data_IF_381305671516
#
_entry.id   IF_381305671516
#
_cell.length_a   1.000
_cell.length_b   1.000
_cell.length_c   1.000
_cell.angle_alpha   90.00
_cell.angle_beta   90.00
_cell.angle_gamma   90.00
#
_symmetry.space_group_name_H-M   'P 1'
#
loop_
_entity.id
_entity.type
_entity.pdbx_description
1 polymer ?
#
# COMPACT_ATOMS: atom_id res chain seq x y z
N UNK A 1 9.29 61.63 -11.93
CA UNK A 1 8.29 60.61 -11.95
C UNK A 1 8.46 60.49 -10.48
N UNK A 2 6.94 60.60 -9.78
CA UNK A 2 6.80 60.09 -8.51
C UNK A 2 7.47 58.59 -8.26
N UNK A 3 7.89 58.33 -7.11
CA UNK A 3 7.68 57.13 -6.75
C UNK A 3 6.35 56.40 -6.17
N UNK A 4 6.50 55.12 -6.31
CA UNK A 4 4.99 54.66 -5.79
C UNK A 4 5.34 54.10 -4.63
N UNK A 5 4.45 54.49 -2.99
CA UNK A 5 4.16 53.91 -2.21
C UNK A 5 3.61 52.65 -2.10
N UNK A 6 4.01 51.70 -1.46
CA UNK A 6 3.23 50.66 -1.03
C UNK A 6 3.21 50.34 0.44
N UNK A 7 2.14 49.44 0.56
CA UNK A 7 2.37 48.45 1.65
C UNK A 7 2.53 47.34 2.06
N UNK A 8 2.85 46.83 3.37
CA UNK A 8 2.76 45.53 3.55
C UNK A 8 1.67 44.88 5.27
N UNK A 9 1.07 44.64 4.81
CA UNK A 9 0.00 44.41 5.89
C UNK A 9 -0.07 42.86 6.17
N UNK A 10 -0.30 42.80 8.21
CA UNK A 10 -0.43 41.39 8.49
C UNK A 10 -1.30 41.42 8.37
N UNK A 11 -2.14 39.55 8.58
CA UNK A 11 -3.28 39.72 9.44
C UNK A 11 -2.89 38.55 9.63
N UNK A 12 -3.53 38.31 11.47
CA UNK A 12 -3.48 37.15 11.89
C UNK A 12 -4.65 36.03 11.40
N UNK A 13 -4.47 34.78 10.73
CA UNK A 13 -5.09 34.00 10.57
C UNK A 13 -5.06 32.63 11.49
N UNK A 14 -5.68 32.13 11.91
CA UNK A 14 -5.77 30.54 12.79
C UNK A 14 -6.71 29.38 11.64
N UNK A 15 -6.23 28.73 11.06
CA UNK A 15 -6.63 27.76 10.36
C UNK A 15 -7.63 27.09 11.60
N UNK A 16 -8.83 26.52 11.17
CA UNK A 16 -9.60 25.42 11.53
C UNK A 16 -8.93 24.06 11.89
N UNK A 17 -9.13 23.72 13.28
CA UNK A 17 -8.61 22.40 13.34
C UNK A 17 -8.75 21.54 12.42
N UNK A 18 -7.71 20.76 11.81
CA UNK A 18 -7.20 19.88 11.03
C UNK A 18 -7.63 18.55 11.21
N UNK A 19 -7.76 17.79 11.10
CA UNK A 19 -7.95 16.15 11.86
C UNK A 19 -6.67 15.41 12.13
N UNK A 20 -5.80 15.81 11.06
CA UNK A 20 -4.39 15.30 10.85
C UNK A 20 -3.48 16.29 10.38
N UNK A 21 -1.96 16.40 10.52
CA UNK A 21 -1.25 17.40 10.13
C UNK A 21 -0.42 16.48 9.39
N UNK A 22 -0.48 16.06 8.07
CA UNK A 22 0.21 14.90 7.63
C UNK A 22 0.22 15.74 5.86
N UNK A 23 1.71 15.41 5.17
CA UNK A 23 1.76 15.49 4.12
C UNK A 23 1.99 17.40 3.84
N UNK A 24 1.05 17.87 3.32
CA UNK A 24 0.37 19.12 2.81
C UNK A 24 -0.57 19.97 4.09
N UNK A 25 -0.91 19.41 4.83
CA UNK A 25 -1.58 20.09 5.79
C UNK A 25 -0.41 19.76 7.27
N UNK A 26 0.76 19.60 7.02
CA UNK A 26 1.88 20.04 7.90
C UNK A 26 2.09 21.70 8.32
N UNK A 27 1.72 22.40 7.30
CA UNK A 27 1.55 23.66 7.20
C UNK A 27 0.85 24.24 8.21
N UNK A 28 -0.20 23.49 8.70
CA UNK A 28 -1.42 23.95 10.07
C UNK A 28 -0.80 23.38 11.29
N UNK A 29 0.32 22.40 11.34
CA UNK A 29 0.95 22.68 12.84
C UNK A 29 0.77 23.46 14.12
N UNK A 30 0.16 23.80 14.66
CA UNK A 30 0.25 24.23 15.89
C UNK A 30 1.93 24.17 17.11
N UNK A 31 2.92 23.20 16.36
CA UNK A 31 3.69 22.98 17.76
C UNK A 31 4.66 23.54 17.87
N UNK A 32 5.27 24.18 19.24
CA UNK A 32 6.67 25.09 19.07
C UNK A 32 7.49 25.22 18.34
N UNK A 33 7.11 26.56 17.80
CA UNK A 33 8.69 26.46 16.81
C UNK A 33 8.05 26.57 15.20
N UNK A 34 7.38 26.42 14.70
CA UNK A 34 6.50 26.13 13.67
C UNK A 34 5.71 27.48 13.48
N UNK A 35 5.78 28.21 12.60
CA UNK A 35 4.40 29.01 11.95
C UNK A 35 4.38 29.38 10.37
N UNK A 36 3.92 29.94 9.71
CA UNK A 36 3.44 30.10 8.35
C UNK A 36 3.30 31.44 8.03
N UNK A 37 3.42 31.81 7.11
CA UNK A 37 3.86 33.15 6.26
C UNK A 37 3.57 33.15 5.24
N UNK A 38 2.33 33.84 4.34
CA UNK A 38 1.80 33.53 3.06
C UNK A 38 1.13 34.50 2.30
N UNK A 39 2.20 34.79 1.81
CA UNK A 39 1.47 36.00 0.74
C UNK A 39 0.18 36.07 -0.42
N UNK A 40 -0.44 37.03 0.15
CA UNK A 40 -2.07 36.52 -0.68
C UNK A 40 -1.66 36.73 -2.35
N UNK A 41 -2.23 36.33 -3.08
CA UNK A 41 -1.77 35.57 -4.70
C UNK A 41 -2.45 36.47 -5.68
N UNK A 42 -2.98 37.19 -5.01
CA UNK A 42 -4.51 38.41 -6.00
C UNK A 42 -3.40 39.76 -5.16
N UNK A 43 -2.93 39.90 -4.07
CA UNK A 43 -1.20 41.30 -4.03
C UNK A 43 -0.35 41.48 -5.05
N UNK A 44 -0.34 40.14 -5.38
CA UNK A 44 0.91 40.04 -6.58
C UNK A 44 0.52 40.49 -7.77
N UNK A 45 -0.78 41.16 -8.16
CA UNK A 45 -1.53 41.87 -8.94
C UNK A 45 -0.80 43.70 -9.41
N UNK A 46 -0.28 43.92 -10.53
CA UNK A 46 0.52 44.93 -10.57
C UNK A 46 -0.40 46.38 -10.01
N UNK A 47 -1.62 46.61 -10.01
CA UNK A 47 -2.41 47.44 -9.64
C UNK A 47 -2.37 47.87 -8.16
N UNK A 48 -1.62 46.37 -7.43
CA UNK A 48 -2.73 47.25 -5.99
C UNK A 48 -1.20 47.18 -5.39
N UNK A 49 -1.62 48.42 -4.93
CA UNK A 49 -0.54 48.43 -3.52
C UNK A 49 -0.13 48.47 -2.52
N UNK A 50 -1.28 47.27 -1.83
CA UNK A 50 -1.42 46.92 -0.75
C UNK A 50 -0.67 45.16 -0.82
N UNK A 51 0.32 44.59 -0.22
CA UNK A 51 0.23 43.54 0.19
C UNK A 51 0.16 42.88 1.23
N UNK A 52 -0.77 42.11 1.17
CA UNK A 52 -1.52 41.19 2.48
C UNK A 52 -0.69 40.10 2.56
N UNK A 53 -0.26 39.79 3.86
CA UNK A 53 0.69 38.60 4.42
C UNK A 53 -0.42 38.00 5.38
N UNK A 54 -0.73 36.75 5.39
CA UNK A 54 -1.71 35.83 6.11
C UNK A 54 -0.41 34.99 7.23
N UNK A 55 -0.41 35.17 8.16
CA UNK A 55 0.27 34.25 9.45
C UNK A 55 -0.47 34.19 10.49
N UNK A 56 -0.10 32.94 11.02
CA UNK A 56 -0.32 32.54 12.67
C UNK A 56 1.41 32.51 13.97
N UNK A 57 1.77 33.62 13.22
CA UNK A 57 2.76 34.33 14.08
C UNK A 57 2.59 35.40 14.99
N UNK A 58 2.38 35.11 16.15
CA UNK A 58 1.59 36.33 16.88
C UNK A 58 2.94 37.84 16.88
N UNK A 59 4.15 37.11 16.99
CA UNK A 59 5.25 37.85 17.14
C UNK A 59 5.56 38.99 15.92
N UNK A 60 5.25 38.63 14.88
CA UNK A 60 5.82 39.13 13.65
C UNK A 60 4.35 40.38 13.73
N UNK A 61 2.78 39.94 13.85
CA UNK A 61 1.95 40.82 14.20
C UNK A 61 2.12 42.24 14.96
N UNK A 62 2.07 41.57 16.04
CA UNK A 62 2.85 42.69 17.14
C UNK A 62 4.14 43.41 16.61
N UNK A 63 5.19 42.69 15.95
CA UNK A 63 5.96 43.86 15.57
C UNK A 63 5.70 45.02 14.41
N UNK A 64 4.81 44.59 13.51
CA UNK A 64 4.11 44.93 12.65
C UNK A 64 2.50 45.57 12.63
N UNK A 65 2.36 46.23 13.95
CA UNK A 65 1.25 46.96 14.60
C UNK A 65 0.71 48.16 12.94
N UNK A 66 2.04 48.69 12.60
CA UNK A 66 1.70 49.56 11.28
C UNK A 66 1.99 48.92 9.70
N UNK A 67 1.78 48.88 8.97
CA UNK A 67 2.48 48.29 7.75
C UNK A 67 3.41 48.25 7.61
N UNK A 68 4.29 47.64 7.24
CA UNK A 68 5.60 48.45 6.15
C UNK A 68 5.24 48.77 5.46
N UNK A 69 6.02 49.94 4.85
CA UNK A 69 6.10 51.07 3.70
C UNK A 69 7.33 50.19 2.83
N UNK A 70 6.91 50.19 1.62
CA UNK A 70 7.73 49.53 0.44
C UNK A 70 7.70 50.91 -0.62
N UNK A 71 8.51 51.88 -1.06
CA UNK A 71 9.10 52.32 -2.13
C UNK A 71 9.68 51.97 -3.38
N UNK A 72 8.92 52.43 -4.21
CA UNK A 72 9.00 51.95 -5.60
C UNK A 72 9.91 53.48 -6.92
N UNK A 73 10.86 53.08 -7.07
CA UNK A 73 11.48 54.23 -8.32
C UNK A 73 10.09 54.02 -9.65
N UNK A 74 9.08 53.14 -9.34
CA UNK A 74 8.88 52.53 -10.75
C UNK A 74 7.60 52.33 -10.29
N UNK A 75 6.39 52.88 -11.36
CA UNK A 75 4.82 53.00 -11.06
C UNK A 75 4.35 51.64 -11.13
N UNK A 76 4.65 50.39 -11.95
CA UNK A 76 4.67 49.24 -11.88
C UNK A 76 5.74 48.10 -11.06
N UNK A 77 5.65 48.12 -10.12
CA UNK A 77 6.48 46.92 -9.02
C UNK A 77 6.33 45.43 -9.92
N UNK A 78 7.29 45.29 -10.46
CA UNK A 78 7.19 43.83 -11.02
C UNK A 78 7.09 42.76 -10.05
N UNK A 79 6.66 41.08 -10.21
CA UNK A 79 6.59 39.91 -9.60
C UNK A 79 7.69 40.21 -8.74
N UNK A 80 9.11 39.54 -9.39
CA UNK A 80 10.14 39.67 -8.49
C UNK A 80 10.32 40.53 -7.32
N UNK A 81 10.14 42.10 -8.11
CA UNK A 81 10.65 42.58 -6.97
C UNK A 81 9.52 42.82 -5.54
N UNK A 82 8.38 42.47 -5.61
CA UNK A 82 6.96 42.42 -4.69
C UNK A 82 7.32 40.95 -3.75
N UNK A 83 7.54 40.12 -4.56
CA UNK A 83 7.94 38.83 -3.78
C UNK A 83 9.79 39.21 -3.04
N UNK A 84 10.52 40.00 -3.84
CA UNK A 84 11.60 40.63 -2.80
C UNK A 84 11.13 41.06 -1.18
N UNK A 85 10.57 42.10 -1.39
CA UNK A 85 9.99 42.95 -0.48
C UNK A 85 9.21 42.04 0.37
N UNK A 86 8.64 41.64 0.28
CA UNK A 86 7.77 40.25 0.97
C UNK A 86 8.76 39.93 1.79
N UNK A 87 10.17 38.99 0.98
CA UNK A 87 10.88 38.53 2.16
C UNK A 87 11.68 39.43 2.84
N UNK A 88 11.96 40.25 2.46
CA UNK A 88 12.60 41.43 3.37
C UNK A 88 12.14 41.28 4.58
N UNK A 89 10.25 41.69 4.76
CA UNK A 89 9.29 42.27 5.48
C UNK A 89 9.70 41.17 6.41
N UNK A 90 9.45 39.70 6.00
CA UNK A 90 9.59 38.34 6.99
C UNK A 90 11.12 38.31 7.40
N UNK A 91 12.15 38.56 7.03
CA UNK A 91 13.22 38.54 7.45
C UNK A 91 13.45 39.12 8.62
N UNK A 92 13.27 40.56 8.44
CA UNK A 92 13.23 41.52 9.28
C UNK A 92 12.54 41.11 10.52
N UNK A 93 11.20 40.60 10.18
CA UNK A 93 10.47 40.20 11.42
C UNK A 93 10.82 38.89 12.30
N UNK A 94 11.38 38.06 11.45
CA UNK A 94 12.07 36.52 12.20
C UNK A 94 13.10 37.00 12.88
N UNK A 95 13.18 36.08 14.27
CA UNK A 95 14.90 36.12 14.80
C UNK A 95 16.10 35.13 13.73
N UNK A 96 16.24 36.15 12.88
CA UNK A 96 17.29 35.37 12.30
C UNK A 96 18.27 36.25 11.84
N UNK A 97 19.90 35.79 11.99
CA UNK A 97 20.86 36.96 11.99
C UNK A 97 21.22 37.30 10.50
N UNK A 98 21.45 38.66 10.26
CA UNK A 98 21.89 39.27 9.17
C UNK A 98 22.43 38.44 8.15
N UNK A 99 23.57 37.42 8.52
CA UNK A 99 24.69 36.59 7.46
C UNK A 99 23.42 35.54 6.94
N UNK A 100 23.09 34.84 7.50
CA UNK A 100 21.60 33.78 7.33
C UNK A 100 20.92 34.33 6.49
N UNK A 101 20.47 35.50 6.90
CA UNK A 101 19.59 36.18 5.84
C UNK A 101 19.97 36.10 4.71
N UNK A 102 21.36 37.06 4.33
CA UNK A 102 22.22 37.20 3.08
C UNK A 102 22.33 36.37 2.52
N UNK A 103 22.99 34.81 3.16
CA UNK A 103 23.15 33.33 2.43
C UNK A 103 21.44 32.58 1.69
N UNK A 104 20.59 32.86 2.44
CA UNK A 104 19.05 31.99 2.36
C UNK A 104 18.37 33.32 1.24
N UNK A 105 18.51 34.70 1.28
CA UNK A 105 17.10 35.24 0.54
C UNK A 105 17.37 35.29 -0.79
N UNK A 106 18.44 34.58 -1.89
CA UNK A 106 18.76 35.06 -3.22
C UNK A 106 17.65 33.50 -3.23
N UNK A 107 18.19 32.49 -2.54
CA UNK A 107 17.70 30.98 -3.33
C UNK A 107 15.82 31.06 -2.72
N UNK A 108 15.48 31.42 -1.91
CA UNK A 108 14.18 31.26 -0.94
C UNK A 108 13.28 32.20 -1.75
N UNK A 109 13.81 33.29 -2.51
CA UNK A 109 13.76 34.26 -3.87
C UNK A 109 12.75 33.17 -5.49
N UNK A 110 14.00 32.50 -5.09
CA UNK A 110 14.16 31.97 -6.64
C UNK A 110 12.82 30.72 -6.16
N UNK A 111 13.08 29.98 -4.97
CA UNK A 111 12.11 28.98 -4.90
C UNK A 111 10.68 29.25 -4.71
N UNK A 112 10.59 30.50 -3.95
CA UNK A 112 9.09 31.00 -4.62
C UNK A 112 8.76 31.84 -6.12
N UNK A 113 9.41 32.00 -6.48
CA UNK A 113 9.42 32.24 -7.77
C UNK A 113 8.78 31.16 -8.68
N UNK A 114 9.96 30.15 -8.87
CA UNK A 114 9.33 28.74 -9.56
C UNK A 114 7.83 28.10 -8.91
N UNK A 115 8.05 28.39 -7.39
CA UNK A 115 6.85 27.52 -7.32
C UNK A 115 5.53 28.53 -7.52
N UNK A 116 5.12 29.94 -7.29
CA UNK A 116 4.64 29.83 -8.05
C UNK A 116 4.10 30.26 -9.50
N UNK A 117 4.74 30.10 -10.68
CA UNK A 117 5.01 29.32 -11.59
C UNK A 117 4.23 27.75 -11.46
N UNK A 118 4.82 26.66 -10.39
CA UNK A 118 3.97 25.65 -10.58
C UNK A 118 2.66 25.62 -10.14
N UNK A 119 2.52 26.51 -9.32
CA UNK A 119 1.00 26.82 -9.01
C UNK A 119 -0.25 27.21 -10.17
N UNK A 120 0.44 28.31 -11.04
CA UNK A 120 -0.61 28.77 -12.16
C UNK A 120 -0.11 27.20 -13.28
N UNK A 121 0.75 26.85 -13.34
CA UNK A 121 0.79 25.83 -14.45
C UNK A 121 -0.23 24.69 -13.86
N UNK A 122 0.06 24.30 -12.47
CA UNK A 122 -1.33 23.31 -12.10
C UNK A 122 -2.69 23.78 -12.67
N UNK A 123 -3.13 24.84 -11.96
CA UNK A 123 -4.66 25.52 -11.63
C UNK A 123 -4.87 25.34 -13.53
N UNK A 124 -3.99 25.85 -14.39
CA UNK A 124 -4.30 25.48 -15.83
C UNK A 124 -3.90 24.64 -16.63
N UNK A 125 -3.87 23.11 -15.54
CA UNK A 125 -3.90 21.83 -16.62
C UNK A 125 -5.36 21.39 -16.24
N UNK A 126 -5.59 20.60 -17.10
CA UNK A 126 -6.20 19.62 -17.13
C UNK A 126 -6.11 17.78 -16.56
N UNK A 127 -6.92 17.46 -16.51
CA UNK A 127 -7.26 16.05 -15.55
C UNK A 127 -5.62 15.15 -15.09
N UNK A 128 -5.40 15.52 -13.88
CA UNK A 128 -4.51 15.00 -13.15
C UNK A 128 -4.75 15.12 -11.63
N UNK A 129 -5.22 14.00 -11.05
CA UNK A 129 -5.38 14.19 -9.50
C UNK A 129 -4.04 14.56 -8.71
N UNK A 130 -2.81 14.97 -9.03
CA UNK A 130 -1.94 15.64 -8.74
C UNK A 130 -2.13 16.75 -7.85
N UNK A 131 -1.61 16.55 -6.30
CA UNK A 131 -1.51 18.11 -5.90
C UNK A 131 -0.22 18.77 -6.22
N UNK A 132 -0.14 19.58 -5.88
CA UNK A 132 0.75 20.35 -5.79
C UNK A 132 0.82 21.36 -4.19
N UNK A 133 1.56 21.69 -3.47
CA UNK A 133 1.46 22.44 -2.27
C UNK A 133 1.79 24.14 -2.76
N UNK A 134 0.98 24.99 -1.87
CA UNK A 134 0.92 26.00 -2.08
C UNK A 134 2.42 26.96 -1.42
N UNK A 135 2.99 26.33 -0.49
CA UNK A 135 4.58 26.63 0.50
C UNK A 135 5.84 25.99 -0.17
N UNK A 136 6.44 26.44 0.62
CA UNK A 136 7.84 26.30 0.90
C UNK A 136 7.95 25.81 1.62
N UNK A 137 9.14 25.25 2.99
CA UNK A 137 9.50 24.74 3.81
C UNK A 137 10.79 25.45 4.48
N UNK A 138 11.15 26.44 4.89
CA UNK A 138 12.66 26.94 5.63
C UNK A 138 12.61 26.26 7.07
N UNK A 139 13.79 26.35 7.14
CA UNK A 139 13.82 25.64 8.44
C UNK A 139 15.63 26.19 8.97
N UNK A 140 15.74 26.82 10.24
CA UNK A 140 16.81 27.21 10.93
C UNK A 140 17.29 27.02 12.29
N UNK A 141 18.11 26.17 12.74
CA UNK A 141 17.86 26.06 14.03
C UNK A 141 16.76 25.09 14.22
N UNK A 142 15.93 25.18 15.68
CA UNK A 142 14.74 24.43 16.02
C UNK A 142 13.75 25.33 15.58
N UNK A 143 13.73 26.45 14.67
CA UNK A 143 12.50 26.86 14.18
C UNK A 143 12.44 26.63 12.49
N UNK A 144 10.72 26.57 12.48
CA UNK A 144 10.37 25.99 11.23
C UNK A 144 9.38 26.87 10.61
N UNK A 145 9.88 27.68 9.08
CA UNK A 145 8.69 28.49 8.34
C UNK A 145 8.28 28.21 7.59
N UNK A 146 6.81 27.74 6.90
CA UNK A 146 6.37 27.77 5.52
C UNK A 146 6.25 28.92 5.10
N UNK A 147 6.96 29.18 4.26
CA UNK A 147 6.71 30.42 3.56
C UNK A 147 6.20 30.21 2.11
N UNK A 148 5.09 30.67 1.47
CA UNK A 148 4.02 30.63 0.11
C UNK A 148 3.08 31.86 0.25
N UNK A 149 2.42 30.74 -0.53
CA UNK A 149 0.86 31.49 -1.32
C UNK A 149 -0.27 31.28 -0.64
N UNK A 150 -0.91 32.15 -0.09
CA UNK A 150 -2.74 32.33 0.44
C UNK A 150 -2.99 32.43 -1.04
N UNK A 151 -3.56 31.03 -1.30
CA UNK A 151 -4.96 30.58 -1.60
C UNK A 151 -6.47 29.93 -0.86
N UNK A 152 -7.06 31.45 -1.37
CA UNK A 152 -8.31 31.14 -0.21
C UNK A 152 -9.20 29.48 -0.91
N UNK A 153 -10.22 28.80 -0.24
CA UNK A 153 -10.31 27.29 -0.76
C UNK A 153 -12.00 28.26 -1.03
N UNK A 154 -12.43 27.34 -2.00
CA UNK A 154 -13.84 27.83 -2.88
C UNK A 154 -15.18 27.58 -1.93
N UNK A 155 -14.92 26.88 -1.14
CA UNK A 155 -15.99 26.39 -0.18
C UNK A 155 -16.31 27.58 1.34
N UNK A 156 -14.75 27.39 1.81
CA UNK A 156 -14.87 27.73 3.36
C UNK A 156 -13.77 28.84 3.29
N UNK A 157 -13.22 29.65 2.01
CA UNK A 157 -12.42 30.82 2.29
C UNK A 157 -10.90 30.13 3.10
N UNK A 158 -11.05 29.32 4.12
CA UNK A 158 -9.93 28.61 4.46
C UNK A 158 -8.61 28.69 3.81
N UNK A 159 -7.25 28.67 4.23
CA UNK A 159 -5.56 28.85 3.62
C UNK A 159 -6.04 27.48 2.95
N UNK A 160 -5.60 27.28 1.73
CA UNK A 160 -5.17 26.07 1.22
C UNK A 160 -3.98 25.65 0.86
N UNK A 161 -3.40 24.79 1.49
CA UNK A 161 -2.38 23.81 1.37
C UNK A 161 -2.00 22.98 0.68
N UNK A 162 -2.59 23.25 -0.50
CA UNK A 162 -1.97 22.63 -2.02
C UNK A 162 -3.49 22.60 -3.24
N UNK A 163 -2.57 23.12 -4.29
CA UNK A 163 -3.79 23.30 -5.40
C UNK A 163 -3.94 21.89 -6.24
N UNK A 164 -5.29 21.84 -7.00
CA UNK A 164 -5.23 20.59 -7.66
C UNK A 164 -5.40 21.39 -9.22
N UNK A 165 -5.61 20.60 -10.38
CA UNK A 165 -5.72 20.59 -12.00
C UNK A 165 -7.14 21.22 -11.45
N UNK A 166 -7.64 21.69 -13.07
CA UNK A 166 -9.16 22.73 -13.45
C UNK A 166 -9.52 23.72 -12.08
N UNK A 167 -8.52 24.28 -11.58
CA UNK A 167 -8.68 25.54 -10.91
C UNK A 167 -9.25 25.02 -9.37
N UNK A 168 -9.07 23.86 -8.91
CA UNK A 168 -9.73 23.46 -8.02
C UNK A 168 -8.94 23.58 -6.42
N UNK A 169 -9.45 24.67 -5.75
CA UNK A 169 -9.01 24.84 -4.66
C UNK A 169 -9.69 24.36 -3.10
N UNK A 170 -9.39 23.83 -2.42
CA UNK A 170 -9.69 22.86 -1.21
C UNK A 170 -8.91 23.21 -0.34
N UNK A 171 -9.83 23.23 0.82
CA UNK A 171 -8.72 22.79 1.90
C UNK A 171 -9.08 21.34 2.37
N UNK A 172 -8.49 21.01 3.61
CA UNK A 172 -8.55 19.77 4.37
C UNK A 172 -10.07 19.72 4.59
N UNK A 173 -10.61 20.19 5.03
CA UNK A 173 -11.68 20.04 5.74
C UNK A 173 -13.02 19.77 4.53
N UNK A 174 -12.77 20.75 3.27
CA UNK A 174 -13.74 20.93 2.15
C UNK A 174 -13.16 19.74 1.15
N UNK A 175 -11.91 19.32 1.25
CA UNK A 175 -12.00 18.20 0.08
C UNK A 175 -12.31 16.86 -0.59
N UNK A 176 -13.23 15.98 0.68
CA UNK A 176 -14.77 15.40 0.28
C UNK A 176 -15.58 16.14 -0.56
N UNK A 177 -15.53 17.16 -0.76
CA UNK A 177 -16.87 18.34 -1.51
C UNK A 177 -15.97 17.32 -3.24
N UNK A 178 -14.95 17.41 -3.22
CA UNK A 178 -14.37 17.72 -4.62
C UNK A 178 -13.67 16.82 -5.17
N UNK A 179 -13.17 15.62 -4.13
CA UNK A 179 -12.56 14.68 -5.05
C UNK A 179 -13.83 13.38 -5.17
N UNK A 180 -14.38 13.26 -6.41
CA UNK A 180 -14.98 11.96 -6.52
C UNK A 180 -14.30 10.83 -7.04
N UNK A 181 -14.41 10.18 -6.30
CA UNK A 181 -13.53 9.01 -5.80
C UNK A 181 -14.31 8.44 -7.07
N UNK A 182 -14.12 7.86 -7.74
CA UNK A 182 -14.99 6.82 -8.66
C UNK A 182 -15.00 5.76 -7.72
N UNK A 183 -16.79 5.43 -7.65
CA UNK A 183 -16.80 4.37 -7.35
C UNK A 183 -15.76 3.41 -7.79
N UNK A 184 -15.54 2.62 -6.63
CA UNK A 184 -14.80 1.21 -6.66
C UNK A 184 -15.15 0.26 -7.52
N UNK A 185 -15.21 -0.15 -8.69
CA UNK A 185 -15.54 -1.57 -9.40
C UNK A 185 -16.30 -2.00 -8.42
N UNK A 186 -17.58 -2.68 -8.63
CA UNK A 186 -18.54 -3.30 -7.71
C UNK A 186 -17.77 -4.25 -7.26
N UNK A 187 -17.49 -4.63 -5.72
CA UNK A 187 -16.54 -5.45 -5.53
C UNK A 187 -16.76 -6.43 -5.83
N UNK A 188 -16.08 -7.50 -6.63
CA UNK A 188 -16.66 -8.67 -7.50
C UNK A 188 -17.55 -9.38 -6.18
N UNK A 189 -18.73 -9.54 -6.09
CA UNK A 189 -19.45 -10.70 -5.58
C UNK A 189 -18.75 -12.19 -5.86
N UNK A 190 -18.63 -12.73 -4.87
CA UNK A 190 -17.56 -14.12 -4.88
C UNK A 190 -18.10 -14.62 -5.98
N UNK A 191 -17.73 -14.56 -6.82
CA UNK A 191 -18.40 -15.79 -8.42
C UNK A 191 -17.39 -16.82 -8.94
N UNK A 192 -15.85 -16.44 -9.16
CA UNK A 192 -15.58 -16.96 -9.75
C UNK A 192 -15.11 -18.39 -9.50
N UNK A 193 -15.24 -18.97 -8.43
CA UNK A 193 -15.07 -20.51 -8.03
C UNK A 193 -16.12 -20.52 -6.45
N UNK A 194 -16.95 -21.41 -6.74
CA UNK A 194 -17.56 -21.48 -5.47
C UNK A 194 -17.71 -23.12 -5.24
N UNK A 195 -16.99 -23.61 -4.20
CA UNK A 195 -17.38 -25.65 -4.10
C UNK A 195 -17.79 -25.99 -2.88
N UNK A 196 -18.83 -26.73 -3.11
CA UNK A 196 -19.10 -27.23 -1.53
C UNK A 196 -19.64 -28.79 -1.82
N UNK A 197 -19.13 -28.79 -0.19
CA UNK A 197 -18.83 -30.38 -0.43
C UNK A 197 -19.90 -30.75 1.27
N UNK A 198 -20.50 -31.45 1.67
CA UNK A 198 -20.89 -32.27 2.69
C UNK A 198 -19.97 -33.07 3.43
N UNK A 199 -19.78 -32.88 4.62
CA UNK A 199 -18.83 -33.20 5.58
C UNK A 199 -19.16 -34.31 6.06
N UNK A 200 -18.81 -35.64 6.61
CA UNK A 200 -19.71 -36.68 7.25
C UNK A 200 -18.36 -37.19 8.41
N UNK A 201 -18.40 -36.65 9.76
CA UNK A 201 -18.02 -37.49 10.74
C UNK A 201 -18.60 -38.44 11.44
N UNK A 202 -17.75 -39.70 11.00
CA UNK A 202 -18.64 -40.90 11.53
C UNK A 202 -18.24 -41.21 13.00
N UNK A 203 -16.82 -40.33 13.49
CA UNK A 203 -16.11 -40.51 14.89
C UNK A 203 -17.05 -39.77 15.87
N UNK A 204 -17.49 -38.50 15.24
CA UNK A 204 -18.33 -37.64 15.98
C UNK A 204 -19.99 -38.12 15.94
N UNK A 205 -20.20 -38.58 14.87
CA UNK A 205 -21.69 -38.60 14.65
C UNK A 205 -22.22 -37.03 13.82
N UNK A 206 -21.82 -36.86 13.08
CA UNK A 206 -22.25 -35.23 12.78
C UNK A 206 -21.97 -35.05 10.70
N UNK A 207 -23.21 -34.21 10.77
CA UNK A 207 -22.97 -33.93 9.17
C UNK A 207 -22.81 -32.76 8.85
N UNK A 208 -21.86 -31.47 7.76
CA UNK A 208 -22.72 -30.67 7.72
C UNK A 208 -21.81 -30.14 6.60
N UNK A 209 -22.64 -29.11 5.75
CA UNK A 209 -21.62 -28.50 4.13
C UNK A 209 -20.64 -27.54 4.86
N UNK A 210 -19.92 -27.47 4.15
CA UNK A 210 -18.76 -26.54 3.93
C UNK A 210 -18.91 -26.03 2.64
N UNK A 211 -18.75 -24.75 2.29
CA UNK A 211 -18.69 -23.94 1.14
C UNK A 211 -17.56 -23.13 0.99
N UNK A 212 -16.50 -22.75 0.15
CA UNK A 212 -15.41 -22.26 -0.16
C UNK A 212 -15.73 -21.59 -1.50
N UNK A 213 -15.56 -20.10 -1.28
CA UNK A 213 -15.69 -19.31 -1.77
C UNK A 213 -14.29 -18.35 -2.71
N UNK A 214 -13.88 -18.23 -3.83
CA UNK A 214 -12.59 -17.41 -4.22
C UNK A 214 -13.26 -16.26 -4.85
N UNK A 215 -12.47 -14.81 -4.33
CA UNK A 215 -12.23 -13.63 -5.08
C UNK A 215 -10.71 -13.96 -6.12
N UNK A 216 -11.48 -13.81 -7.41
CA UNK A 216 -10.40 -13.66 -8.77
C UNK A 216 -9.48 -12.58 -8.24
N UNK A 217 -9.99 -11.51 -8.06
CA UNK A 217 -9.17 -10.47 -7.68
C UNK A 217 -7.86 -10.64 -6.96
N UNK A 218 -8.27 -10.66 -5.21
CA UNK A 218 -7.09 -10.82 -4.41
C UNK A 218 -7.04 -12.14 -3.51
N UNK A 219 -6.93 -12.96 -4.77
CA UNK A 219 -6.78 -14.33 -4.15
C UNK A 219 -7.02 -14.89 -2.49
N UNK A 220 -8.08 -14.18 -2.10
CA UNK A 220 -8.68 -14.32 -0.68
C UNK A 220 -9.74 -15.51 -1.27
N UNK A 221 -9.84 -15.74 0.22
CA UNK A 221 -11.14 -17.24 0.16
C UNK A 221 -11.92 -17.15 1.42
N UNK A 222 -13.55 -17.27 0.84
CA UNK A 222 -14.07 -17.64 2.42
C UNK A 222 -14.93 -18.66 2.57
N UNK A 223 -14.66 -19.08 3.84
CA UNK A 223 -15.47 -20.66 4.04
C UNK A 223 -16.32 -20.43 4.91
N UNK A 224 -17.81 -21.48 4.39
CA UNK A 224 -18.79 -20.99 4.92
C UNK A 224 -19.43 -22.33 5.21
N UNK A 225 -19.77 -22.39 7.14
CA UNK A 225 -20.06 -23.80 7.60
C UNK A 225 -21.92 -23.54 7.54
N UNK A 226 -22.47 -24.36 7.57
CA UNK A 226 -23.75 -24.67 7.10
C UNK A 226 -24.65 -25.86 7.73
N UNK A 227 -25.69 -26.42 7.72
CA UNK A 227 -26.72 -27.48 8.00
C UNK A 227 -26.11 -28.67 8.71
N UNK A 228 -25.80 -28.39 10.11
CA UNK A 228 -25.17 -28.77 10.69
C UNK A 228 -26.16 -30.06 11.47
N UNK A 229 -26.06 -31.11 11.11
CA UNK A 229 -26.87 -32.39 11.75
C UNK A 229 -26.19 -33.39 12.42
N UNK A 230 -26.80 -34.12 13.81
CA UNK A 230 -26.27 -34.91 14.28
C UNK A 230 -27.25 -36.45 13.95
N UNK A 231 -25.82 -37.56 13.14
CA UNK A 231 -26.51 -38.15 12.77
C UNK A 231 -26.21 -39.60 13.71
N UNK A 232 -25.76 -39.27 14.85
CA UNK A 232 -25.40 -40.27 15.86
C UNK A 232 -26.69 -40.60 16.02
N UNK A 233 -27.16 -42.25 16.24
CA UNK A 233 -28.19 -42.97 17.19
C UNK A 233 -27.71 -42.98 18.32
N UNK A 234 -28.76 -43.13 19.23
CA UNK A 234 -28.80 -43.61 20.84
C UNK A 234 -29.52 -44.81 21.43
N UNK A 235 -28.48 -45.32 22.11
CA UNK A 235 -29.48 -46.24 22.71
C UNK A 235 -30.30 -46.20 24.03
N UNK A 236 -29.99 -45.12 24.63
CA UNK A 236 -30.76 -44.15 25.84
C UNK A 236 -30.58 -42.89 26.08
N UNK A 237 -31.56 -42.31 26.68
CA UNK A 237 -32.08 -41.19 26.58
C UNK A 237 -30.72 -40.47 27.47
N UNK A 238 -30.04 -40.73 28.42
CA UNK A 238 -29.48 -40.76 29.35
C UNK A 238 -27.55 -40.04 28.55
N UNK A 239 -28.12 -41.03 27.24
CA UNK A 239 -26.49 -40.80 26.32
C UNK A 239 -26.60 -40.11 25.39
N UNK A 240 -27.96 -39.78 25.33
CA UNK A 240 -27.92 -38.69 24.24
C UNK A 240 -27.91 -37.31 24.91
N UNK A 241 -28.85 -37.03 26.11
CA UNK A 241 -27.92 -35.75 27.31
C UNK A 241 -26.44 -35.26 27.03
N UNK A 242 -25.53 -36.65 27.50
CA UNK A 242 -24.14 -36.12 27.72
C UNK A 242 -23.81 -36.38 26.48
N UNK A 243 -24.61 -36.63 25.66
CA UNK A 243 -23.81 -36.20 24.17
C UNK A 243 -23.62 -34.73 23.82
N UNK A 244 -25.03 -34.56 24.05
CA UNK A 244 -25.36 -32.78 23.39
C UNK A 244 -24.77 -31.81 24.19
N UNK A 245 -24.43 -32.29 25.65
CA UNK A 245 -23.83 -31.32 26.68
C UNK A 245 -22.28 -30.98 26.29
N UNK A 246 -21.76 -33.21 26.39
CA UNK A 246 -20.33 -32.62 25.45
C UNK A 246 -20.31 -31.65 23.87
N UNK A 247 -21.24 -32.53 23.05
CA UNK A 247 -20.94 -31.58 21.98
C UNK A 247 -21.37 -29.84 21.78
N UNK A 248 -22.01 -29.89 22.98
CA UNK A 248 -22.46 -27.95 22.89
C UNK A 248 -21.07 -27.38 23.73
N UNK A 249 -20.10 -28.31 24.49
CA UNK A 249 -18.81 -27.66 25.14
C UNK A 249 -18.13 -27.73 23.69
N UNK A 250 -17.59 -28.79 23.09
CA UNK A 250 -16.66 -28.41 21.96
C UNK A 250 -16.90 -27.64 20.86
N UNK A 251 -18.69 -27.30 20.59
CA UNK A 251 -19.00 -26.04 19.85
C UNK A 251 -18.17 -24.98 20.61
N UNK A 252 -18.34 -24.35 21.77
CA UNK A 252 -18.16 -23.47 22.17
C UNK A 252 -16.89 -23.51 22.25
N UNK A 253 -15.64 -24.31 22.12
CA UNK A 253 -13.90 -24.41 21.75
C UNK A 253 -14.09 -24.33 20.25
N UNK A 254 -14.73 -24.43 19.18
CA UNK A 254 -14.48 -23.79 17.60
C UNK A 254 -15.49 -22.94 17.69
N UNK A 255 -15.66 -21.70 18.27
CA UNK A 255 -15.88 -20.58 18.01
C UNK A 255 -15.80 -19.80 16.71
N UNK A 256 -14.45 -20.11 16.16
CA UNK A 256 -14.25 -19.82 15.18
C UNK A 256 -14.83 -20.59 13.65
N UNK A 257 -15.35 -21.81 13.78
CA UNK A 257 -16.10 -22.45 12.90
C UNK A 257 -18.01 -22.23 13.36
N UNK A 258 -18.09 -21.87 14.07
CA UNK A 258 -20.10 -22.22 14.42
C UNK A 258 -19.96 -20.93 15.37
N UNK A 259 -21.25 -20.11 15.22
CA UNK A 259 -22.14 -19.12 15.89
C UNK A 259 -23.26 -19.76 16.16
N UNK A 260 -23.00 -19.84 17.89
CA UNK A 260 -24.59 -20.45 18.97
C UNK A 260 -25.23 -19.29 18.90
N UNK A 261 -26.41 -19.02 18.58
CA UNK A 261 -27.43 -17.91 18.62
C UNK A 261 -28.93 -18.64 19.67
N UNK A 262 -29.55 -17.66 19.94
CA UNK A 262 -30.34 -18.21 21.42
C UNK A 262 -31.53 -18.86 20.19
N UNK A 263 -31.50 -18.97 18.66
CA UNK A 263 -32.79 -19.49 17.97
C UNK A 263 -31.73 -20.86 17.63
N UNK A 264 -30.67 -21.23 17.71
CA UNK A 264 -29.94 -22.40 17.31
C UNK A 264 -28.39 -22.59 17.01
N UNK A 265 -27.89 -22.87 16.22
CA UNK A 265 -26.81 -23.25 16.10
C UNK A 265 -26.68 -22.70 14.13
N UNK A 266 -26.22 -21.07 14.07
CA UNK A 266 -26.38 -20.46 12.73
C UNK A 266 -24.94 -20.53 11.88
N UNK A 267 -25.26 -20.32 10.72
CA UNK A 267 -24.44 -19.71 9.51
C UNK A 267 -23.07 -19.00 9.96
N UNK A 268 -21.88 -19.21 10.34
CA UNK A 268 -20.83 -18.13 10.57
C UNK A 268 -19.83 -18.17 8.96
N UNK A 269 -19.94 -17.02 8.38
CA UNK A 269 -19.06 -16.85 7.34
C UNK A 269 -17.65 -16.78 7.54
N UNK A 270 -16.67 -17.22 7.47
CA UNK A 270 -14.81 -16.93 7.60
C UNK A 270 -14.08 -16.43 7.02
N UNK A 271 -13.79 -15.09 6.89
CA UNK A 271 -13.28 -14.65 5.44
C UNK A 271 -11.91 -14.91 5.78
N UNK A 272 -11.13 -16.04 5.47
CA UNK A 272 -9.42 -16.03 5.58
C UNK A 272 -8.75 -14.88 4.84
N UNK A 273 -8.04 -14.01 5.97
CA UNK A 273 -6.88 -13.56 5.79
C UNK A 273 -5.57 -13.83 4.98
N UNK A 274 -5.76 -15.07 4.40
CA UNK A 274 -4.82 -15.73 4.44
C UNK A 274 -4.71 -16.09 2.80
N UNK A 275 -3.63 -15.40 1.87
CA UNK A 275 -3.39 -15.28 0.56
C UNK A 275 -3.32 -16.99 0.13
N UNK A 276 -4.41 -17.81 -0.61
CA UNK A 276 -3.43 -19.19 -1.37
C UNK A 276 -2.69 -18.90 -2.70
N UNK A 277 -1.82 -19.19 -2.22
CA UNK A 277 -0.23 -19.50 -3.26
C UNK A 277 -1.28 -20.53 -4.71
N UNK A 278 -1.11 -20.21 -5.94
CA UNK A 278 -1.06 -21.60 -6.61
C UNK A 278 -0.36 -22.50 -6.40
N UNK A 279 -0.51 -23.63 -7.31
CA UNK A 279 0.54 -24.97 -6.81
C UNK A 279 1.87 -24.40 -7.70
N UNK A 280 1.24 -23.54 -8.97
CA UNK A 280 2.79 -23.47 -9.70
C UNK A 280 3.43 -22.12 -8.95
N UNK A 281 2.94 -21.25 -7.91
CA UNK A 281 3.76 -20.17 -7.46
C UNK A 281 4.17 -20.94 -5.98
N UNK A 282 4.30 -22.00 -5.80
CA UNK A 282 4.66 -22.53 -4.65
C UNK A 282 6.37 -23.39 -5.21
N UNK A 283 5.59 -23.86 -6.30
CA UNK A 283 6.59 -24.92 -6.86
C UNK A 283 7.66 -23.89 -7.59
N UNK A 284 7.60 -22.50 -7.90
CA UNK A 284 8.68 -21.55 -8.19
C UNK A 284 9.57 -21.05 -6.56
N UNK A 285 10.30 -21.74 -6.81
CA UNK A 285 11.36 -21.13 -5.59
C UNK A 285 12.80 -21.53 -6.79
N UNK A 286 13.53 -20.95 -7.27
CA UNK A 286 14.38 -20.65 -8.54
C UNK A 286 14.03 -21.53 -9.58
N UNK A 287 14.21 -20.40 -10.31
CA UNK A 287 14.29 -21.06 -11.90
C UNK A 287 16.21 -21.43 -11.79
N UNK A 288 16.42 -22.94 -12.46
CA UNK A 288 17.64 -22.87 -12.74
C UNK A 288 17.95 -22.51 -14.15
N UNK A 289 19.03 -21.61 -14.53
CA UNK A 289 19.55 -21.46 -15.49
C UNK A 289 20.30 -22.62 -16.34
N UNK A 290 19.86 -22.69 -17.64
CA UNK A 290 20.52 -23.72 -18.62
C UNK A 290 22.23 -24.59 -18.11
N UNK A 291 22.67 -22.83 -18.09
CA UNK A 291 24.35 -22.93 -17.83
C UNK A 291 24.63 -23.68 -15.83
N UNK A 292 23.49 -23.66 -15.27
CA UNK A 292 23.43 -24.23 -14.33
C UNK A 292 23.34 -25.65 -14.07
N UNK A 293 22.34 -25.16 -15.01
CA UNK A 293 21.95 -26.77 -14.81
C UNK A 293 22.78 -28.12 -15.38
N UNK A 294 23.76 -27.47 -16.53
CA UNK A 294 24.83 -28.32 -17.32
C UNK A 294 26.27 -28.21 -16.35
N UNK A 295 26.75 -27.55 -15.39
CA UNK A 295 27.34 -27.45 -14.47
C UNK A 295 26.90 -28.73 -13.28
N UNK A 296 25.88 -28.03 -12.73
CA UNK A 296 25.57 -29.27 -11.91
C UNK A 296 25.29 -30.84 -12.45
N UNK A 297 24.70 -31.16 -13.28
CA UNK A 297 25.22 -32.32 -14.22
C UNK A 297 26.17 -33.03 -14.24
N UNK A 298 27.33 -32.10 -15.06
CA UNK A 298 28.75 -32.22 -14.86
C UNK A 298 29.85 -32.57 -14.20
N UNK A 299 29.26 -32.35 -13.03
CA UNK A 299 29.93 -32.34 -11.67
C UNK A 299 29.82 -33.70 -10.87
N UNK A 300 28.84 -34.70 -11.17
CA UNK A 300 28.24 -35.89 -10.83
C UNK A 300 28.77 -36.52 -11.71
N UNK A 301 29.65 -37.91 -11.23
CA UNK A 301 30.25 -38.78 -11.89
C UNK A 301 29.76 -39.91 -11.40
N UNK A 302 28.94 -40.11 -10.99
CA UNK A 302 28.02 -41.74 -10.20
C UNK A 302 26.67 -41.38 -10.89
N UNK A 303 26.21 -42.99 -11.56
CA UNK A 303 24.47 -43.05 -11.76
C UNK A 303 23.77 -43.07 -10.46
N UNK A 304 24.48 -43.33 -9.31
CA UNK A 304 23.20 -42.86 -8.19
C UNK A 304 23.35 -41.60 -7.56
N UNK A 305 24.52 -40.83 -7.59
CA UNK A 305 24.41 -39.29 -7.30
C UNK A 305 23.39 -38.54 -8.56
N UNK A 306 23.87 -39.28 -9.95
CA UNK A 306 22.96 -38.31 -10.82
C UNK A 306 21.20 -38.66 -10.79
N UNK A 307 20.89 -39.23 -10.16
CA UNK A 307 19.36 -39.96 -9.75
C UNK A 307 19.33 -39.22 -8.60
N UNK A 308 19.58 -38.36 -7.81
CA UNK A 308 19.76 -37.86 -6.60
C UNK A 308 19.47 -36.58 -6.67
N UNK A 309 20.62 -36.11 -7.86
CA UNK A 309 20.25 -34.93 -8.67
C UNK A 309 18.93 -34.57 -9.17
N UNK A 310 18.73 -35.45 -9.84
CA UNK A 310 17.72 -35.31 -10.46
C UNK A 310 16.27 -35.18 -10.06
N UNK A 311 16.19 -35.95 -8.65
CA UNK A 311 15.05 -35.59 -8.01
C UNK A 311 15.11 -34.47 -7.01
N UNK A 312 16.04 -33.60 -6.24
CA UNK A 312 16.22 -32.56 -5.91
C UNK A 312 15.88 -31.50 -7.09
N UNK A 313 16.46 -31.64 -8.03
CA UNK A 313 15.66 -30.33 -9.33
C UNK A 313 14.70 -30.10 -9.24
N UNK A 314 13.89 -31.54 -9.35
CA UNK A 314 12.56 -31.71 -10.22
C UNK A 314 11.76 -31.33 -8.31
N UNK A 315 12.03 -31.50 -7.54
CA UNK A 315 11.05 -31.13 -6.23
C UNK A 315 11.69 -29.64 -6.11
N UNK A 316 12.86 -28.62 -6.14
CA UNK A 316 13.01 -27.78 -5.80
C UNK A 316 13.05 -26.62 -6.68
N UNK A 317 13.04 -27.01 -7.71
CA UNK A 317 13.33 -25.64 -8.92
C UNK A 317 12.55 -25.97 -10.04
N UNK A 318 12.19 -25.08 -10.99
CA UNK A 318 11.90 -24.72 -12.45
C UNK A 318 12.80 -24.70 -13.03
N UNK A 319 12.80 -25.07 -14.38
CA UNK A 319 13.95 -25.27 -15.77
C UNK A 319 13.58 -25.58 -17.18
N UNK A 320 13.49 -25.30 -18.07
CA UNK A 320 13.65 -25.55 -19.19
C UNK A 320 13.79 -27.36 -19.37
N UNK A 321 12.29 -27.73 -19.72
CA UNK A 321 12.24 -29.22 -19.89
C UNK A 321 13.09 -29.73 -21.07
N UNK A 322 12.90 -29.05 -22.21
CA UNK A 322 13.61 -29.40 -23.53
C UNK A 322 14.76 -29.76 -23.04
N UNK A 323 15.91 -28.40 -22.61
CA UNK A 323 17.03 -28.54 -22.59
C UNK A 323 17.39 -30.15 -21.57
N UNK A 324 16.92 -29.91 -20.46
CA UNK A 324 17.19 -31.35 -19.33
C UNK A 324 16.96 -32.31 -20.20
N UNK A 325 15.92 -32.59 -20.84
CA UNK A 325 15.62 -33.88 -21.65
C UNK A 325 16.74 -34.16 -22.59
N UNK A 326 17.64 -33.31 -22.99
CA UNK A 326 18.78 -33.24 -24.20
C UNK A 326 20.09 -33.67 -22.98
N UNK A 327 20.05 -33.24 -21.90
CA UNK A 327 21.29 -33.01 -21.04
C UNK A 327 21.19 -34.84 -20.79
N UNK A 328 19.87 -34.86 -20.16
CA UNK A 328 19.96 -36.15 -19.64
C UNK A 328 19.85 -37.40 -20.74
N UNK A 329 19.86 -37.42 -22.18
CA UNK A 329 20.27 -38.29 -22.87
C UNK A 329 21.57 -38.35 -22.74
N UNK A 330 22.59 -37.16 -22.96
CA UNK A 330 23.75 -37.29 -22.93
C UNK A 330 24.28 -37.84 -21.69
N UNK A 331 23.92 -37.66 -21.05
CA UNK A 331 24.49 -38.72 -19.36
C UNK A 331 24.11 -39.41 -19.50
N UNK A 332 23.12 -40.24 -19.24
CA UNK A 332 22.49 -41.60 -19.53
C UNK A 332 23.29 -42.64 -20.73
N UNK A 333 23.65 -41.40 -22.00
CA UNK A 333 24.15 -42.82 -22.77
C UNK A 333 26.18 -42.45 -22.15
N UNK A 334 26.47 -41.43 -21.42
CA UNK A 334 27.80 -41.27 -20.82
C UNK A 334 27.90 -42.89 -19.87
N UNK A 335 26.74 -43.09 -19.41
CA UNK A 335 26.80 -44.58 -18.06
C UNK A 335 27.07 -45.46 -18.93
N UNK A 336 25.92 -45.38 -19.71
CA UNK A 336 25.91 -46.64 -20.85
C UNK A 336 26.97 -47.72 -21.28
N UNK A 337 28.05 -46.79 -21.84
CA UNK A 337 29.48 -46.57 -22.26
C UNK A 337 30.19 -46.95 -21.01
N UNK A 338 29.96 -47.09 -20.09
CA UNK A 338 31.36 -47.52 -18.74
C UNK A 338 31.09 -48.75 -18.45
N UNK A 339 29.32 -49.17 -18.88
CA UNK A 339 28.86 -50.62 -18.22
C UNK A 339 28.83 -51.97 -18.93
N UNK A 340 29.91 -51.84 -19.97
CA UNK A 340 30.27 -53.07 -20.71
C UNK A 340 30.98 -54.03 -19.53
N UNK A 341 30.50 -54.19 -18.80
CA UNK A 341 31.02 -55.53 -18.13
C UNK A 341 30.48 -55.32 -16.46
N UNK A 342 29.28 -55.99 -16.67
CA UNK A 342 28.42 -56.00 -15.23
C UNK A 342 26.76 -56.09 -15.63
N UNK A 343 26.40 -57.10 -16.35
CA UNK A 343 24.74 -57.96 -15.85
C UNK A 343 24.36 -57.49 -14.41
N UNK A 344 23.49 -56.82 -14.48
CA UNK A 344 21.89 -57.38 -13.87
C UNK A 344 21.59 -55.67 -13.00
N UNK A 345 20.18 -56.36 -13.00
CA UNK A 345 19.14 -55.03 -12.09
C UNK A 345 18.28 -54.04 -12.80
N UNK A 346 18.02 -53.64 -13.91
CA UNK A 346 17.05 -53.00 -14.80
C UNK A 346 15.75 -52.92 -14.54
N UNK A 347 15.46 -54.47 -13.52
CA UNK A 347 13.73 -54.15 -13.45
C UNK A 347 13.62 -54.26 -11.82
N UNK A 348 14.41 -54.11 -11.07
CA UNK A 348 14.07 -53.70 -9.62
C UNK A 348 13.98 -52.56 -9.13
N UNK A 349 15.01 -51.54 -9.42
CA UNK A 349 14.97 -50.61 -9.35
C UNK A 349 13.37 -49.66 -9.70
N UNK A 350 12.89 -49.81 -11.01
CA UNK A 350 12.03 -49.12 -11.89
C UNK A 350 10.77 -49.28 -10.52
N UNK A 351 10.59 -50.42 -9.97
CA UNK A 351 9.55 -50.64 -9.29
C UNK A 351 9.32 -50.39 -7.87
N UNK A 352 10.82 -50.33 -7.40
CA UNK A 352 10.85 -49.36 -6.08
C UNK A 352 10.67 -48.02 -5.72
N UNK A 353 10.67 -47.08 -7.44
CA UNK A 353 10.87 -46.14 -7.63
C UNK A 353 9.57 -45.25 -7.92
N UNK A 354 8.59 -46.13 -8.38
CA UNK A 354 7.54 -45.76 -8.58
C UNK A 354 6.63 -46.12 -7.73
N UNK A 355 6.71 -47.36 -6.78
CA UNK A 355 6.40 -47.40 -4.97
C UNK A 355 6.90 -45.83 -4.33
N UNK A 356 7.61 -45.52 -4.01
CA UNK A 356 8.22 -44.14 -3.31
C UNK A 356 7.98 -43.18 -3.74
N UNK A 357 7.52 -42.70 -5.42
CA UNK A 357 6.59 -41.92 -5.95
C UNK A 357 5.55 -41.69 -5.08
N UNK A 358 4.89 -42.94 -5.17
CA UNK A 358 3.48 -43.09 -4.24
C UNK A 358 3.13 -42.66 -3.35
N UNK A 359 4.16 -43.18 -2.69
CA UNK A 359 4.39 -42.96 -1.19
C UNK A 359 4.71 -41.43 -0.72
N UNK A 360 5.20 -40.59 -1.06
CA UNK A 360 6.06 -39.12 -1.23
C UNK A 360 4.67 -38.63 -1.41
N UNK A 361 3.85 -39.22 -2.81
CA UNK A 361 2.91 -38.95 -3.40
C UNK A 361 1.17 -39.01 -2.66
N UNK A 362 1.19 -39.85 -1.66
CA UNK A 362 0.94 -40.61 -0.21
C UNK A 362 0.87 -39.63 0.81
N UNK A 363 1.87 -39.05 1.20
CA UNK A 363 2.38 -38.08 2.03
C UNK A 363 2.17 -36.77 1.74
N UNK A 364 1.66 -36.53 0.45
CA UNK A 364 1.49 -35.17 0.17
C UNK A 364 -0.30 -34.87 0.25
N UNK A 365 -0.37 -36.51 0.04
CA UNK A 365 -1.93 -36.58 0.08
C UNK A 365 -2.55 -36.27 1.21
N UNK A 366 -2.08 -36.39 2.35
CA UNK A 366 -2.59 -35.46 3.47
C UNK A 366 -2.87 -34.32 3.58
N UNK A 367 -1.97 -33.37 3.33
CA UNK A 367 -1.88 -32.18 2.47
C UNK A 367 -2.55 -31.81 1.33
N UNK A 368 -2.64 -32.64 0.53
CA UNK A 368 -3.69 -32.55 -1.06
C UNK A 368 -4.97 -33.01 -0.66
N UNK A 369 -5.30 -33.52 -0.12
CA UNK A 369 -6.83 -34.24 0.62
C UNK A 369 -7.71 -33.10 1.17
N UNK A 370 -7.00 -31.86 1.74
CA UNK A 370 -7.31 -30.50 1.85
C UNK A 370 -7.59 -29.46 0.25
N UNK A 371 -6.30 -30.02 -0.68
CA UNK A 371 -6.77 -29.39 -1.93
C UNK A 371 -7.69 -30.07 -2.94
N UNK A 372 -7.89 -31.34 -3.06
CA UNK A 372 -8.64 -31.83 -3.93
C UNK A 372 -10.09 -31.36 -3.61
N UNK A 373 -10.29 -31.08 -2.78
CA UNK A 373 -11.59 -30.08 -2.44
C UNK A 373 -11.90 -29.25 -3.47
N UNK A 374 -11.02 -28.59 -3.70
CA UNK A 374 -10.56 -27.14 -4.93
C UNK A 374 -10.11 -27.66 -6.32
N UNK A 375 -10.41 -28.68 -6.44
CA UNK A 375 -9.97 -29.55 -7.63
C UNK A 375 -11.02 -30.43 -8.77
N UNK A 376 -12.13 -30.76 -8.11
CA UNK A 376 -13.03 -30.82 -9.27
C UNK A 376 -14.36 -29.82 -9.21
#
# INVERSE_FOLDING_TARGET
>A
MPNKESFIGYTFFRPEKVKRYTGADTIYSTRKGKSYILLHVDSLQKEKDMLTIVTNNRHIIKKYDKPFSINSDRPMMNTKYRISKYLTSVFCGLPIDIETRNKYFLRIRQLLLDKLVVIENRLKKQEKNRQTTTYIKFSHGRRTWYLGFYIPCSFCSNVCAYVMSRNRKVCQNCRSKVIVTPTPPPQNVFKDFSKVKQVISKRVGVSYTKKVSMDGGARKYAVTYSNLQINKQFKTLKEQEKYKKRFKNSLKSNKNKWQVTNNGIGLKVLISKHKLKRRHDILKKQYISEKEMEFLVDQVTSEVGYKMLIDDIFINHSFNEEHFLELRKKKDASFERKDSNGFKSKTYISKYWLRRREDILKKQYISVKEMEFLMD
#
